data_IF_700641812026
#
_entry.id   IF_700641812026
#
_cell.length_a   1.000
_cell.length_b   1.000
_cell.length_c   1.000
_cell.angle_alpha   90.00
_cell.angle_beta   90.00
_cell.angle_gamma   90.00
#
_symmetry.space_group_name_H-M   'P 1'
#
loop_
_entity.id
_entity.type
_entity.pdbx_description
1 polymer ?
#
# COMPACT_ATOMS: atom_id res chain seq x y z
N UNK A 1 -9.03 5.97 -13.32
CA UNK A 1 -8.78 5.45 -12.29
C UNK A 1 -8.38 6.77 -11.15
N UNK A 2 -8.90 6.45 -9.28
CA UNK A 2 -8.26 7.41 -8.74
C UNK A 2 -6.80 7.63 -8.77
N UNK A 3 -5.77 8.50 -8.27
CA UNK A 3 -4.51 8.68 -7.72
C UNK A 3 -4.89 8.80 -6.72
N UNK A 4 -4.61 8.05 -5.24
CA UNK A 4 -4.73 8.43 -3.67
C UNK A 4 -3.15 8.99 -3.21
N UNK A 5 -3.26 10.26 -2.68
CA UNK A 5 -2.41 10.76 -1.31
C UNK A 5 -2.16 9.99 -0.48
N UNK A 6 -0.95 9.50 0.23
CA UNK A 6 -0.89 8.99 1.59
C UNK A 6 -0.03 10.02 2.04
N UNK A 7 -0.11 11.00 1.93
CA UNK A 7 0.46 12.35 3.16
C UNK A 7 0.73 11.99 4.01
N UNK A 8 0.21 11.46 5.15
CA UNK A 8 1.07 10.49 6.31
C UNK A 8 1.43 9.70 6.31
N UNK A 9 1.92 8.97 4.87
CA UNK A 9 2.48 7.61 5.13
C UNK A 9 2.12 6.52 5.63
N UNK A 10 0.92 6.87 6.14
CA UNK A 10 0.06 5.48 7.21
C UNK A 10 -0.77 4.62 6.18
N UNK A 11 -0.98 4.57 4.71
CA UNK A 11 -1.25 3.22 3.98
C UNK A 11 -0.14 2.56 4.11
N UNK A 12 0.68 3.63 3.45
CA UNK A 12 1.91 2.57 2.90
C UNK A 12 3.01 1.85 4.26
N UNK A 13 2.86 2.48 5.23
CA UNK A 13 2.85 1.45 7.14
C UNK A 13 2.30 0.41 7.05
N UNK A 14 0.76 0.75 6.66
CA UNK A 14 -0.31 -0.27 7.09
C UNK A 14 -0.33 -1.73 5.97
N UNK A 15 0.22 -1.35 4.91
CA UNK A 15 0.43 -2.33 3.71
C UNK A 15 2.29 -3.05 4.08
N UNK A 16 2.96 -2.49 4.78
CA UNK A 16 4.12 -2.81 4.64
C UNK A 16 5.11 -2.68 3.71
N UNK A 17 4.76 -1.48 3.14
CA UNK A 17 5.46 -1.26 1.91
C UNK A 17 6.32 0.07 2.05
N UNK A 18 5.99 0.61 2.84
CA UNK A 18 6.80 1.97 3.54
C UNK A 18 8.35 1.42 3.43
N UNK A 19 9.40 2.01 2.97
CA UNK A 19 10.93 2.64 3.53
C UNK A 19 10.45 3.92 4.86
N UNK A 20 11.25 3.23 5.87
CA UNK A 20 10.67 4.31 6.63
C UNK A 20 12.10 5.39 6.51
N UNK A 21 13.43 4.95 6.24
CA UNK A 21 14.39 6.28 5.99
C UNK A 21 14.19 6.90 4.81
N UNK A 22 13.72 6.55 3.79
CA UNK A 22 13.61 6.78 2.38
C UNK A 22 12.25 7.93 2.20
N UNK A 23 11.14 7.41 3.14
CA UNK A 23 10.11 8.07 3.32
C UNK A 23 9.01 7.52 1.86
N UNK A 24 9.27 6.93 1.08
CA UNK A 24 9.00 5.92 0.00
C UNK A 24 8.37 4.81 0.11
N UNK A 25 7.57 4.68 -0.69
CA UNK A 25 6.76 3.19 -1.03
C UNK A 25 7.58 2.02 -1.71
N UNK A 26 7.73 1.10 -1.31
CA UNK A 26 8.07 -0.26 -2.67
C UNK A 26 6.80 0.03 -3.79
N UNK A 27 7.21 -0.81 -4.71
CA UNK A 27 6.15 -1.06 -5.60
C UNK A 27 5.57 -2.29 -5.69
N UNK A 28 4.65 -2.35 -4.56
CA UNK A 28 3.93 -3.09 -4.10
C UNK A 28 2.64 -3.47 -4.56
N UNK A 29 2.38 -4.35 -5.13
CA UNK A 29 1.03 -4.77 -5.94
C UNK A 29 -0.01 -5.49 -4.88
N UNK A 30 -1.28 -5.42 -4.31
CA UNK A 30 -2.08 -6.05 -3.91
C UNK A 30 -3.98 -6.37 -4.77
N UNK A 31 -4.07 -7.51 -5.13
CA UNK A 31 -5.06 -7.68 -5.31
C UNK A 31 -6.52 -7.78 -3.78
N UNK A 32 -7.69 -7.24 -3.67
CA UNK A 32 -8.91 -7.56 -2.55
C UNK A 32 -10.08 -8.07 -3.41
N UNK A 33 -10.36 -8.68 -2.66
CA UNK A 33 -11.86 -9.30 -3.25
C UNK A 33 -13.04 -8.38 -2.57
N UNK A 34 -14.07 -9.29 -3.22
CA UNK A 34 -15.33 -8.29 -2.31
C UNK A 34 -15.42 -8.10 -1.28
N UNK A 35 -15.15 -8.89 -0.66
CA UNK A 35 -15.43 -9.26 1.24
C UNK A 35 -14.10 -8.40 1.70
N UNK A 36 -13.53 -7.38 0.87
CA UNK A 36 -12.04 -7.45 1.96
C UNK A 36 -11.10 -7.70 2.06
N UNK A 37 -10.77 -8.84 1.52
CA UNK A 37 -9.57 -9.93 1.99
C UNK A 37 -8.68 -9.69 0.66
N UNK A 38 -7.29 -9.29 1.55
CA UNK A 38 -5.80 -9.77 0.42
C UNK A 38 -5.71 -11.27 -0.07
N UNK A 39 -5.96 -11.59 -1.44
CA UNK A 39 -5.95 -12.64 -2.18
C UNK A 39 -4.58 -12.56 -3.10
N UNK A 40 -3.97 -11.62 -3.16
CA UNK A 40 -2.25 -11.58 -3.85
C UNK A 40 -1.31 -10.33 -3.46
N UNK A 41 -0.03 -10.72 -3.30
CA UNK A 41 0.93 -9.58 -3.12
C UNK A 41 2.27 -9.98 -3.72
N UNK A 42 2.34 -8.84 -4.58
CA UNK A 42 4.17 -9.17 -4.98
C UNK A 42 4.82 -7.98 -4.51
#
# INVERSE_FOLDING_TARGET
YPLVSDVTKSISKSYGVLIPDQGIALRGLFIIDKEGVIQHST
#
